data_IF_901838648388
#
_entry.id   IF_901838648388
#
_cell.length_a   1.000
_cell.length_b   1.000
_cell.length_c   1.000
_cell.angle_alpha   90.00
_cell.angle_beta   90.00
_cell.angle_gamma   90.00
#
_symmetry.space_group_name_H-M   'P 1'
#
loop_
_entity.id
_entity.type
_entity.pdbx_description
1 polymer ?
#
# COMPACT_ATOMS: atom_id res chain seq x y z
N UNK A 1 4.40 10.23 8.89
CA UNK A 1 3.59 9.79 7.50
C UNK A 1 4.81 9.30 7.09
N UNK A 2 4.55 7.38 6.74
CA UNK A 2 5.99 6.84 6.56
C UNK A 2 6.12 7.07 4.67
N UNK A 3 5.69 8.22 4.20
CA UNK A 3 6.23 9.04 2.74
C UNK A 3 7.71 8.94 2.72
N UNK A 4 8.37 8.98 1.96
CA UNK A 4 9.60 9.01 1.36
C UNK A 4 9.83 10.64 0.94
N UNK A 5 9.12 11.39 0.75
CA UNK A 5 9.24 12.58 0.19
C UNK A 5 8.60 13.42 1.60
N UNK A 6 8.28 12.98 2.31
CA UNK A 6 7.55 13.98 3.48
C UNK A 6 8.63 13.55 4.45
N UNK A 7 9.32 12.68 4.70
CA UNK A 7 10.70 12.51 5.70
C UNK A 7 12.00 12.79 5.08
N UNK A 8 11.73 13.41 4.18
CA UNK A 8 13.49 13.86 4.00
C UNK A 8 12.88 15.78 4.00
N UNK A 9 11.86 16.05 4.78
CA UNK A 9 11.29 17.32 4.70
C UNK A 9 11.29 17.83 6.46
N UNK A 10 11.58 16.22 7.49
CA UNK A 10 11.68 16.12 8.53
C UNK A 10 13.06 16.64 9.42
N UNK A 11 13.22 16.95 10.48
CA UNK A 11 14.16 17.48 11.21
C UNK A 11 15.22 15.95 11.39
N UNK A 12 16.72 15.93 10.21
CA UNK A 12 17.30 14.73 10.13
C UNK A 12 18.02 14.38 11.65
N UNK A 13 18.00 14.84 12.64
CA UNK A 13 18.82 14.29 14.09
C UNK A 13 17.58 13.73 14.30
N UNK A 14 16.60 14.27 14.32
CA UNK A 14 14.90 13.87 15.16
C UNK A 14 14.54 11.97 14.08
N UNK A 15 14.96 12.54 12.72
CA UNK A 15 14.14 11.25 12.44
C UNK A 15 14.94 10.17 11.67
N UNK A 16 16.59 10.10 11.62
CA UNK A 16 17.57 9.25 11.90
C UNK A 16 17.33 7.87 11.77
N UNK A 17 16.38 7.26 12.86
CA UNK A 17 16.57 6.38 13.34
C UNK A 17 14.79 6.05 13.62
N UNK A 18 14.03 6.65 12.98
CA UNK A 18 12.21 6.41 12.55
C UNK A 18 12.61 5.39 12.33
N UNK A 19 11.08 4.26 13.05
CA UNK A 19 11.23 3.08 12.69
C UNK A 19 9.48 3.30 13.35
N UNK A 20 8.76 1.95 12.58
CA UNK A 20 6.84 1.97 12.99
C UNK A 20 6.50 0.94 12.08
N UNK A 21 5.15 0.91 11.84
CA UNK A 21 4.06 0.15 11.22
C UNK A 21 4.07 1.01 9.99
N UNK A 22 3.58 0.59 9.16
CA UNK A 22 2.98 1.04 7.51
C UNK A 22 1.69 -0.03 7.27
N UNK A 23 0.41 0.88 7.32
CA UNK A 23 -0.19 0.64 6.30
C UNK A 23 -0.30 0.50 4.87
N UNK A 24 0.73 1.50 4.42
CA UNK A 24 0.81 1.75 2.50
C UNK A 24 1.62 1.15 2.58
N UNK A 25 1.56 0.42 0.98
CA UNK A 25 2.48 -0.35 -0.09
C UNK A 25 3.59 0.12 0.22
N UNK A 26 4.75 -0.78 -0.57
CA UNK A 26 5.77 -0.46 -0.36
C UNK A 26 5.31 0.81 -1.89
N UNK A 27 6.80 1.96 -1.48
CA UNK A 27 6.45 3.00 -2.92
C UNK A 27 7.44 2.84 -3.76
N UNK A 28 6.65 2.71 -4.80
CA UNK A 28 7.39 2.63 -6.83
C UNK A 28 7.28 3.71 -7.28
N UNK A 29 7.76 3.57 -8.39
CA UNK A 29 7.63 4.70 -9.34
C UNK A 29 6.24 4.50 -10.14
N UNK A 30 5.45 6.24 -9.81
CA UNK A 30 4.11 5.96 -10.41
C UNK A 30 3.90 5.21 -12.01
N UNK A 31 5.00 4.92 -12.80
CA UNK A 31 5.08 4.63 -13.97
C UNK A 31 4.80 2.91 -13.63
N UNK A 32 4.62 2.44 -12.38
CA UNK A 32 5.04 0.55 -11.72
C UNK A 32 3.71 0.54 -11.42
N UNK A 33 2.64 2.02 -11.35
CA UNK A 33 1.14 1.13 -10.51
C UNK A 33 0.30 0.62 -11.51
N UNK A 34 -0.87 0.25 -11.21
CA UNK A 34 -2.08 -0.05 -12.20
C UNK A 34 -2.75 1.06 -12.61
N UNK A 35 -2.45 1.55 -12.39
CA UNK A 35 -3.07 3.02 -12.36
C UNK A 35 -2.39 4.07 -13.82
N UNK A 36 -1.05 3.82 -13.70
CA UNK A 36 -0.40 4.17 -14.81
C UNK A 36 -0.57 3.27 -15.90
N UNK A 37 -0.70 1.74 -15.76
CA UNK A 37 -1.19 0.71 -16.88
C UNK A 37 -2.27 1.16 -17.70
N UNK A 38 -3.26 1.53 -16.54
CA UNK A 38 -4.40 1.68 -17.14
C UNK A 38 -4.32 2.77 -18.25
N UNK A 39 -3.73 4.51 -17.35
CA UNK A 39 -3.79 5.46 -18.34
C UNK A 39 -3.31 5.04 -20.28
N UNK A 40 -1.87 4.34 -19.71
CA UNK A 40 -1.06 4.21 -21.15
C UNK A 40 -2.25 3.37 -22.35
N UNK A 41 -3.23 2.11 -21.32
CA UNK A 41 -3.88 1.51 -21.82
C UNK A 41 -5.06 2.53 -22.97
N UNK A 42 -5.33 3.35 -22.09
CA UNK A 42 -6.69 3.99 -22.53
C UNK A 42 -5.89 5.17 -23.87
N UNK A 43 -4.68 5.23 -24.13
CA UNK A 43 -4.25 6.28 -25.13
C UNK A 43 -3.24 6.91 -24.03
N UNK A 44 -3.32 7.10 -23.32
CA UNK A 44 -2.69 8.22 -22.41
C UNK A 44 -1.51 8.18 -22.93
N UNK A 45 -0.79 9.59 -23.24
CA UNK A 45 1.05 9.59 -23.75
C UNK A 45 1.71 10.30 -22.99
N UNK A 46 0.73 11.23 -21.99
CA UNK A 46 1.82 12.29 -20.89
C UNK A 46 2.51 11.73 -19.89
N UNK A 47 2.91 12.81 -19.11
CA UNK A 47 3.29 12.10 -17.80
C UNK A 47 1.89 11.69 -16.86
N UNK A 48 2.27 10.49 -15.92
CA UNK A 48 1.04 9.97 -15.20
C UNK A 48 0.76 10.55 -14.32
N UNK A 49 -0.47 11.18 -14.49
CA UNK A 49 -1.13 11.84 -13.01
C UNK A 49 -1.07 11.31 -11.75
N UNK A 50 -0.93 11.58 -10.58
CA UNK A 50 -0.79 11.53 -9.44
C UNK A 50 -2.27 10.61 -9.08
N UNK A 51 -3.51 10.75 -9.37
CA UNK A 51 -4.57 10.55 -9.65
C UNK A 51 -4.30 8.78 -9.79
N UNK A 52 -3.60 8.12 -10.35
CA UNK A 52 -3.08 7.10 -11.07
C UNK A 52 -3.20 6.32 -9.59
N UNK A 53 -2.35 6.50 -8.44
CA UNK A 53 -2.41 5.60 -7.27
C UNK A 53 -3.41 5.30 -6.39
N UNK A 54 -4.80 6.03 -7.14
CA UNK A 54 -6.23 5.98 -6.24
C UNK A 54 -6.94 5.13 -7.57
N UNK A 55 -6.44 4.44 -7.88
CA UNK A 55 -7.04 3.59 -9.07
C UNK A 55 -7.47 1.95 -8.37
N UNK A 56 -6.81 1.81 -7.39
CA UNK A 56 -6.96 0.85 -6.85
C UNK A 56 -8.49 0.76 -5.91
N UNK A 57 -8.90 1.91 -5.31
CA UNK A 57 -9.70 2.29 -4.43
C UNK A 57 -11.10 2.80 -5.53
N UNK A 58 -10.68 2.93 -6.64
CA UNK A 58 -11.84 3.16 -7.75
C UNK A 58 -12.37 1.77 -8.24
N UNK A 59 -11.24 0.31 -8.63
CA UNK A 59 -11.73 -0.57 -8.62
C UNK A 59 -12.30 -1.46 -7.63
N UNK A 60 -12.21 -1.15 -6.66
CA UNK A 60 -12.91 -2.08 -5.25
C UNK A 60 -14.93 -1.08 -5.68
N UNK A 61 -14.41 0.25 -5.61
CA UNK A 61 -15.66 0.94 -6.15
C UNK A 61 -16.62 0.10 -6.83
N UNK A 62 -15.97 0.21 -8.38
CA UNK A 62 -16.07 -0.63 -9.05
C UNK A 62 -16.98 -1.95 -9.05
N UNK A 63 -15.90 -2.57 -8.33
CA UNK A 63 -16.28 -4.24 -8.13
C UNK A 63 -17.45 -4.50 -7.32
N UNK A 64 -17.97 -3.17 -6.11
CA UNK A 64 -19.12 -3.52 -5.30
C UNK A 64 -20.04 -2.91 -6.09
N UNK A 65 -19.79 -1.94 -7.01
CA UNK A 65 -21.56 -1.53 -7.67
C UNK A 65 -21.89 -2.58 -8.92
N UNK A 66 -20.64 -3.45 -9.29
CA UNK A 66 -21.40 -4.83 -10.40
C UNK A 66 -21.84 -5.98 -9.35
N UNK A 67 -21.14 -6.09 -8.22
CA UNK A 67 -21.78 -7.34 -7.14
C UNK A 67 -23.37 -6.93 -6.55
N UNK A 68 -23.68 -5.70 -6.21
CA UNK A 68 -24.73 -5.03 -5.67
C UNK A 68 -25.81 -5.86 -6.76
N UNK A 69 -25.56 -5.70 -8.11
CA UNK A 69 -26.27 -6.27 -8.96
C UNK A 69 -27.67 -5.25 -9.38
N UNK A 70 -28.64 -5.71 -10.19
CA UNK A 70 -29.43 -4.64 -10.86
C UNK A 70 -29.90 -3.58 -10.17
N UNK A 71 -30.27 -3.97 -8.91
CA UNK A 71 -30.82 -3.32 -7.83
C UNK A 71 -29.73 -2.63 -6.97
N UNK A 72 -29.66 -1.40 -6.92
CA UNK A 72 -28.45 -0.42 -6.45
C UNK A 72 -29.36 0.01 -5.01
N UNK A 73 -29.07 -0.66 -3.96
CA UNK A 73 -29.16 0.74 -2.79
C UNK A 73 -27.84 -0.04 -1.99
N UNK A 74 -28.54 1.30 -0.80
CA UNK A 74 -27.32 1.11 0.36
C UNK A 74 -27.00 -0.32 0.78
N UNK A 75 -27.97 -1.03 1.28
CA UNK A 75 -27.96 -2.84 1.63
C UNK A 75 -27.05 -3.65 0.49
N UNK A 76 -27.68 -3.40 -0.79
CA UNK A 76 -26.92 -4.37 -1.23
C UNK A 76 -25.43 -4.13 -1.87
N UNK A 77 -25.42 -2.57 -1.87
CA UNK A 77 -23.53 -2.17 -1.97
C UNK A 77 -22.93 -2.60 -0.87
N UNK A 78 -23.87 -2.42 0.22
CA UNK A 78 -22.67 -2.99 1.75
C UNK A 78 -22.62 -4.34 1.31
N UNK A 79 -23.71 -5.42 1.20
CA UNK A 79 -23.55 -6.68 1.62
C UNK A 79 -22.54 -6.96 0.04
N UNK A 80 -22.29 -6.36 -1.01
CA UNK A 80 -21.57 -6.64 -1.74
C UNK A 80 -20.05 -6.27 -1.50
N UNK A 81 -19.99 -5.17 -0.93
CA UNK A 81 -18.58 -4.88 -0.44
C UNK A 81 -17.95 -5.52 0.40
N UNK A 82 -19.12 -6.20 1.12
CA UNK A 82 -18.79 -7.02 2.79
C UNK A 82 -18.18 -8.39 2.33
N UNK A 83 -19.05 -9.47 1.16
CA UNK A 83 -18.81 -10.15 1.26
C UNK A 83 -17.75 -10.22 -0.27
N UNK A 84 -16.90 -9.61 -0.60
CA UNK A 84 -16.06 -9.44 -1.97
C UNK A 84 -14.87 -10.40 -1.65
N UNK A 85 -14.52 -11.35 -2.59
CA UNK A 85 -13.14 -11.96 -2.35
C UNK A 85 -11.76 -10.67 -1.99
N UNK A 86 -11.13 -11.51 -1.16
CA UNK A 86 -10.00 -10.60 -0.63
C UNK A 86 -9.02 -10.53 -1.66
N UNK A 87 -8.01 -9.55 -2.15
CA UNK A 87 -7.01 -9.56 -2.84
C UNK A 87 -5.83 -9.15 -2.48
N UNK A 88 -4.78 -9.34 -3.28
CA UNK A 88 -3.00 -9.56 -3.09
C UNK A 88 -2.72 -9.72 -1.48
N UNK A 89 -2.15 -9.11 -0.95
CA UNK A 89 -1.38 -10.07 0.23
C UNK A 89 -0.38 -10.85 0.57
N UNK A 90 0.45 -11.00 1.41
CA UNK A 90 2.25 -11.33 1.16
C UNK A 90 1.95 -13.02 1.03
N UNK A 91 1.49 -13.39 1.39
CA UNK A 91 0.69 -14.99 1.40
C UNK A 91 0.86 -15.59 0.53
N UNK A 92 0.32 -15.03 -0.92
CA UNK A 92 -0.17 -15.15 -1.93
C UNK A 92 0.83 -14.96 -2.98
N UNK A 93 1.82 -13.48 -2.88
CA UNK A 93 2.41 -12.83 -3.95
C UNK A 93 3.58 -12.94 -3.68
N UNK A 94 4.34 -12.89 -2.20
CA UNK A 94 5.61 -12.18 -1.23
C UNK A 94 5.81 -11.03 -2.09
N UNK A 95 5.20 -10.13 -2.23
CA UNK A 95 5.43 -8.76 -2.76
C UNK A 95 4.86 -7.70 -2.24
N UNK A 96 6.01 -6.68 -1.51
CA UNK A 96 5.66 -5.44 -0.70
C UNK A 96 4.69 -4.53 -1.13
N UNK A 97 4.90 -4.53 -2.77
CA UNK A 97 3.68 -3.45 -3.09
C UNK A 97 2.52 -3.84 -3.40
N UNK A 98 2.28 -4.94 -2.79
CA UNK A 98 0.47 -5.85 -2.72
C UNK A 98 -0.35 -5.70 -1.44
N UNK A 99 -0.80 -5.03 -0.97
CA UNK A 99 -1.38 -5.01 0.21
C UNK A 99 -2.37 -5.93 -0.07
N UNK A 100 -2.53 -6.57 0.93
CA UNK A 100 -4.31 -7.12 1.68
C UNK A 100 -4.95 -6.96 1.63
N UNK A 101 -6.02 -6.47 0.90
CA UNK A 101 -7.48 -6.08 0.55
C UNK A 101 -8.61 -7.18 1.35
N UNK A 102 -9.16 -6.90 2.36
CA UNK A 102 -10.03 -7.61 2.71
C UNK A 102 -11.14 -6.97 3.45
N UNK A 103 -12.70 -6.78 3.10
CA UNK A 103 -13.92 -6.14 3.66
C UNK A 103 -14.57 -7.20 4.55
N UNK A 104 -14.81 -7.02 5.94
CA UNK A 104 -15.89 -8.44 6.58
C UNK A 104 -16.68 -7.91 6.86
N UNK A 105 -17.86 -7.87 7.92
CA UNK A 105 -18.88 -7.78 8.36
C UNK A 105 -18.26 -6.84 9.87
N UNK A 106 -18.39 -5.90 10.01
CA UNK A 106 -18.08 -5.29 11.26
C UNK A 106 -16.42 -4.75 10.55
N UNK A 107 -16.24 -4.36 9.68
CA UNK A 107 -15.05 -4.18 8.93
C UNK A 107 -14.71 -3.85 7.95
N UNK A 108 -14.79 -2.00 8.17
CA UNK A 108 -15.29 -1.04 6.87
C UNK A 108 -13.60 -0.83 6.24
N UNK A 109 -12.67 -0.44 6.70
CA UNK A 109 -11.65 -0.66 6.09
C UNK A 109 -10.74 -1.63 5.58
N UNK A 110 -10.36 -1.37 4.31
CA UNK A 110 -10.01 -2.47 3.38
C UNK A 110 -9.00 -2.83 3.54
N UNK A 111 -7.65 -2.02 3.99
CA UNK A 111 -6.06 -2.80 3.84
C UNK A 111 -6.09 -3.34 5.65
N UNK A 112 -5.21 -4.76 5.50
CA UNK A 112 -5.96 -5.82 6.37
C UNK A 112 -4.90 -6.34 6.77
N UNK A 113 -3.43 -6.18 6.31
CA UNK A 113 -2.00 -6.36 6.28
C UNK A 113 -1.01 -5.10 6.97
N UNK A 114 -0.45 -5.10 7.22
CA UNK A 114 0.66 -3.90 7.18
C UNK A 114 2.44 -4.71 7.71
N UNK A 115 3.20 -3.57 6.77
CA UNK A 115 4.86 -3.87 7.44
C UNK A 115 5.50 -2.90 8.12
N UNK A 116 6.67 -3.71 8.72
CA UNK A 116 7.26 -2.79 8.94
C UNK A 116 8.30 -2.22 8.64
N UNK A 117 8.59 -0.68 9.23
CA UNK A 117 9.30 0.41 8.21
C UNK A 117 10.40 0.60 8.62
N UNK A 118 11.78 1.25 8.61
CA UNK A 118 11.96 2.18 9.07
C UNK A 118 12.93 3.24 8.12
N UNK A 119 12.93 4.50 8.45
CA UNK A 119 13.72 5.62 7.73
C UNK A 119 15.42 5.46 7.26
N UNK A 120 16.00 5.03 6.30
CA UNK A 120 16.97 5.23 5.99
C UNK A 120 17.77 6.96 4.73
N UNK A 121 18.28 7.50 5.26
CA UNK A 121 18.75 8.98 4.90
C UNK A 121 19.53 8.42 3.87
N UNK A 122 20.40 7.55 3.19
CA UNK A 122 20.70 7.09 2.10
C UNK A 122 20.20 5.86 1.49
N UNK A 123 19.40 5.77 2.01
CA UNK A 123 18.67 4.34 1.07
C UNK A 123 18.10 5.04 -0.05
N UNK A 124 18.07 4.60 -1.57
CA UNK A 124 17.69 5.25 -2.28
C UNK A 124 16.32 4.70 -2.47
N UNK A 125 15.01 5.71 -2.87
CA UNK A 125 13.51 5.32 -2.97
C UNK A 125 13.21 5.18 -4.25
N UNK A 126 12.68 3.72 -3.80
CA UNK A 126 11.96 3.23 -5.15
C UNK A 126 11.29 4.39 -6.08
N UNK A 127 10.52 5.73 -5.60
CA UNK A 127 9.89 6.20 -6.14
C UNK A 127 10.27 7.31 -7.05
N UNK A 128 11.62 7.95 -6.74
CA UNK A 128 12.16 8.79 -7.75
C UNK A 128 13.94 8.58 -7.70
N UNK A 129 14.32 7.54 -6.98
CA UNK A 129 15.99 7.51 -7.09
C UNK A 129 16.48 7.98 -5.87
N UNK A 130 16.24 9.26 -5.47
CA UNK A 130 16.99 10.17 -4.59
C UNK A 130 16.91 9.58 -3.12
N UNK A 131 18.01 9.44 -2.80
CA UNK A 131 18.46 9.20 -0.68
C UNK A 131 17.42 9.92 -0.24
N UNK A 132 17.12 9.03 1.13
CA UNK A 132 15.63 8.98 1.82
C UNK A 132 14.79 8.56 1.72
N UNK A 133 14.75 7.12 2.05
CA UNK A 133 13.69 6.26 1.87
C UNK A 133 13.09 4.95 3.27
N UNK A 134 11.62 5.26 3.47
CA UNK A 134 11.25 4.36 4.03
C UNK A 134 11.82 2.70 3.47
N UNK A 135 12.71 2.42 4.35
CA UNK A 135 12.89 0.46 3.99
C UNK A 135 12.23 -0.42 4.56
N UNK A 136 11.56 -1.70 3.94
CA UNK A 136 10.74 -2.50 4.56
C UNK A 136 11.49 -3.33 5.29
N UNK A 137 11.32 -3.63 6.37
CA UNK A 137 12.22 -4.63 7.45
C UNK A 137 11.52 -6.11 6.60
N UNK A 138 12.39 -7.21 6.62
CA UNK A 138 12.05 -8.49 6.34
C UNK A 138 11.97 -8.35 5.27
N UNK A 139 12.76 -7.49 4.18
CA UNK A 139 11.89 -7.65 2.86
C UNK A 139 10.90 -7.53 2.49
N UNK A 140 10.40 -6.30 3.18
CA UNK A 140 8.95 -5.90 3.39
C UNK A 140 7.63 -6.63 3.61
N UNK A 141 7.82 -8.00 4.25
CA UNK A 141 7.25 -9.04 4.47
C UNK A 141 5.91 -8.38 5.40
N UNK A 142 4.57 -8.11 4.69
CA UNK A 142 3.31 -7.97 5.62
C UNK A 142 2.76 -8.80 6.08
N UNK A 143 2.11 -8.39 7.39
CA UNK A 143 1.76 -8.76 8.19
C UNK A 143 -0.05 -8.71 8.12
N UNK A 144 -0.89 -10.02 8.50
CA UNK A 144 -2.21 -10.00 8.69
C UNK A 144 -2.04 -9.68 10.37
N UNK A 145 -3.47 -9.15 10.84
CA UNK A 145 -3.80 -9.14 12.61
C UNK A 145 -3.37 -10.89 13.14
N UNK A 146 -2.45 -11.06 13.80
CA UNK A 146 -1.88 -12.14 14.78
C UNK A 146 -0.90 -12.63 14.03
N UNK A 147 -0.62 -12.11 13.22
CA UNK A 147 0.71 -12.89 12.15
C UNK A 147 2.62 -12.17 12.78
N UNK A 148 2.34 -11.14 13.64
CA UNK A 148 3.57 -10.39 14.11
C UNK A 148 4.17 -11.35 15.11
N UNK A 149 5.63 -11.43 14.83
CA UNK A 149 6.39 -12.15 15.77
C UNK A 149 6.65 -11.19 17.02
N UNK A 150 6.61 -11.69 18.59
CA UNK A 150 6.78 -10.96 19.94
C UNK A 150 8.96 -10.63 19.50
N UNK A 151 9.15 -9.59 19.84
CA UNK A 151 10.52 -9.22 19.66
C UNK A 151 10.66 -7.92 19.09
N UNK A 152 12.29 -7.69 19.16
CA UNK A 152 13.43 -6.76 18.61
C UNK A 152 12.87 -6.91 16.91
N UNK A 153 12.22 -5.86 16.01
CA UNK A 153 12.69 -5.90 14.50
C UNK A 153 13.99 -6.08 14.09
N UNK A 154 14.23 -6.75 13.24
CA UNK A 154 15.75 -7.06 12.35
C UNK A 154 15.66 -5.58 11.70
N UNK A 155 16.82 -4.97 12.20
CA UNK A 155 17.13 -3.48 11.27
C UNK A 155 18.50 -4.13 10.46
N UNK A 156 18.15 -3.28 9.04
CA UNK A 156 19.17 -3.84 8.41
C UNK A 156 20.67 -3.31 8.39
N UNK A 157 21.72 -4.14 7.95
CA UNK A 157 23.57 -3.65 8.41
C UNK A 157 23.77 -2.22 8.30
N UNK A 158 24.18 -1.07 8.90
CA UNK A 158 24.32 0.36 9.54
C UNK A 158 23.36 1.35 9.30
N UNK A 159 21.94 0.76 9.93
CA UNK A 159 21.24 1.56 10.88
C UNK A 159 21.46 1.80 12.47
#
# INVERSE_FOLDING_TARGET
MDIDILARAYDAQQWQHAFGISDLPAFQSVDHSDGARVYRATGGTGAIPLAAFSWTGYAVMANSLQMAGPTLTPLTFERATLTSQSYGGWHTYHDPHLPYLHFAPGKYTWISDAREVYWSASAASEFDGKPGSYIGLNGGQRYVQGEWTSGEPNLPPGV
#
